data_IF_321963766813
#
_entry.id   IF_321963766813
#
_cell.length_a   1.000
_cell.length_b   1.000
_cell.length_c   1.000
_cell.angle_alpha   90.00
_cell.angle_beta   90.00
_cell.angle_gamma   90.00
#
_symmetry.space_group_name_H-M   'P 1'
#
loop_
_entity.id
_entity.type
_entity.pdbx_description
1 polymer ?
#
# COMPACT_ATOMS: atom_id res chain seq x y z
N UNK A 1 -30.86 -6.94 -43.07
CA UNK A 1 -30.69 -5.71 -42.88
C UNK A 1 -30.32 -5.63 -41.31
N UNK A 2 -28.94 -5.04 -40.74
CA UNK A 2 -28.22 -4.61 -41.98
C UNK A 2 -26.99 -4.65 -41.00
N UNK A 3 -25.88 -5.26 -41.23
CA UNK A 3 -25.00 -5.01 -41.68
C UNK A 3 -24.16 -3.24 -41.53
N UNK A 4 -23.16 -3.26 -40.78
CA UNK A 4 -22.65 -2.31 -40.32
C UNK A 4 -21.19 -3.40 -39.78
N UNK A 5 -20.45 -2.86 -40.68
CA UNK A 5 -19.14 -2.49 -41.27
C UNK A 5 -17.72 -2.54 -40.57
N UNK A 6 -16.72 -3.17 -40.83
CA UNK A 6 -15.70 -3.70 -40.30
C UNK A 6 -14.79 -2.43 -40.98
N UNK A 7 -14.23 -2.02 -39.79
CA UNK A 7 -13.25 -0.62 -40.32
C UNK A 7 -11.71 -1.23 -39.61
N UNK A 8 -11.08 -2.22 -40.86
CA UNK A 8 -9.79 -2.13 -40.57
C UNK A 8 -8.69 -0.34 -40.74
N UNK A 9 -7.79 -0.60 -39.77
CA UNK A 9 -6.78 0.31 -40.10
C UNK A 9 -5.60 -0.03 -39.43
N UNK A 10 -4.65 -0.44 -39.98
CA UNK A 10 -3.54 0.30 -40.68
C UNK A 10 -3.29 0.40 -39.93
N UNK A 11 -1.95 -1.30 -39.55
CA UNK A 11 -0.18 -1.05 -39.35
C UNK A 11 0.34 0.20 -39.89
N UNK A 12 0.47 0.95 -38.90
CA UNK A 12 1.88 1.90 -39.30
C UNK A 12 3.19 1.24 -38.85
N UNK A 13 4.10 0.54 -39.05
CA UNK A 13 5.37 0.55 -38.68
C UNK A 13 6.12 1.96 -38.58
N UNK A 14 6.48 1.40 -37.15
CA UNK A 14 7.55 3.57 -37.89
C UNK A 14 9.03 2.58 -37.27
N UNK A 15 9.56 2.85 -38.80
CA UNK A 15 11.14 2.38 -38.45
C UNK A 15 12.07 2.72 -37.40
N UNK A 16 12.36 1.82 -36.47
CA UNK A 16 13.94 2.00 -35.56
C UNK A 16 14.94 2.67 -36.31
N UNK A 17 15.03 3.95 -36.06
CA UNK A 17 16.54 4.40 -36.34
C UNK A 17 17.20 4.42 -35.14
N UNK A 18 18.38 3.71 -35.44
CA UNK A 18 19.21 3.67 -35.09
C UNK A 18 20.45 4.19 -34.27
N UNK A 19 20.33 4.80 -33.22
CA UNK A 19 21.76 6.12 -32.98
C UNK A 19 22.26 5.32 -31.44
N UNK A 20 23.60 4.83 -32.29
CA UNK A 20 24.60 4.40 -31.53
C UNK A 20 25.52 5.70 -30.70
N UNK A 21 25.22 5.57 -29.93
CA UNK A 21 26.14 6.82 -28.84
C UNK A 21 27.19 6.06 -28.40
N UNK A 22 28.40 6.95 -29.13
CA UNK A 22 29.94 6.75 -28.66
C UNK A 22 30.57 6.77 -27.72
N UNK A 23 31.20 5.66 -26.73
CA UNK A 23 32.35 5.66 -26.12
C UNK A 23 33.17 7.08 -26.03
N UNK A 24 33.41 7.72 -24.94
CA UNK A 24 34.98 8.48 -25.21
C UNK A 24 35.35 7.97 -23.46
N UNK A 25 36.26 7.53 -23.36
CA UNK A 25 37.12 7.17 -22.11
C UNK A 25 37.85 8.22 -22.40
N UNK A 26 38.47 8.79 -21.07
CA UNK A 26 39.04 9.55 -20.61
C UNK A 26 39.57 9.57 -19.41
N UNK A 27 40.70 8.65 -18.99
CA UNK A 27 41.49 8.33 -18.01
C UNK A 27 41.88 9.96 -17.54
N UNK A 28 41.69 10.05 -16.23
CA UNK A 28 42.54 11.41 -15.38
C UNK A 28 42.14 10.95 -13.59
N UNK A 29 43.39 10.05 -13.70
CA UNK A 29 43.36 10.23 -11.91
C UNK A 29 43.87 11.46 -11.59
N UNK A 30 43.35 12.41 -10.51
CA UNK A 30 44.46 12.64 -9.40
C UNK A 30 44.63 12.17 -8.56
N UNK A 31 46.03 11.89 -8.66
CA UNK A 31 46.90 11.66 -7.09
C UNK A 31 46.41 12.70 -5.96
N UNK A 32 46.38 12.79 -4.73
CA UNK A 32 46.88 12.97 -3.52
C UNK A 32 46.22 13.77 -2.60
N UNK A 33 46.31 12.79 -1.81
CA UNK A 33 45.95 13.36 -0.57
C UNK A 33 45.75 14.70 0.48
N UNK A 34 44.80 14.26 0.73
CA UNK A 34 44.41 15.51 2.19
C UNK A 34 43.29 15.48 2.83
N UNK A 35 43.63 14.89 4.07
CA UNK A 35 42.42 13.98 5.36
C UNK A 35 41.41 14.96 5.54
N UNK A 36 40.11 14.93 4.46
CA UNK A 36 38.90 15.32 4.53
C UNK A 36 37.82 14.28 5.38
N UNK A 37 37.94 14.77 6.35
CA UNK A 37 36.69 13.85 7.27
C UNK A 37 36.21 13.20 5.89
N UNK A 38 35.39 12.12 6.22
CA UNK A 38 34.61 11.55 5.29
C UNK A 38 33.28 11.68 5.91
N UNK A 39 32.79 12.59 4.83
CA UNK A 39 31.36 12.86 5.19
C UNK A 39 30.34 12.28 5.38
N UNK A 40 29.67 12.19 6.82
CA UNK A 40 28.90 10.98 7.05
C UNK A 40 27.60 11.13 6.38
N UNK A 41 27.42 9.70 5.26
CA UNK A 41 26.59 9.62 4.07
C UNK A 41 25.41 10.11 5.00
N UNK A 42 24.84 11.20 4.79
CA UNK A 42 23.23 11.39 5.08
C UNK A 42 22.27 10.14 4.96
N UNK A 43 21.68 9.40 6.04
CA UNK A 43 21.30 8.24 6.17
C UNK A 43 19.79 9.00 5.31
N UNK A 44 19.74 8.00 4.36
CA UNK A 44 18.44 7.98 3.14
C UNK A 44 18.24 9.60 2.18
N UNK A 45 19.01 9.83 1.47
CA UNK A 45 19.14 10.88 0.46
C UNK A 45 17.67 10.61 -0.52
N UNK A 46 16.90 9.59 -0.22
CA UNK A 46 16.10 8.52 -1.51
C UNK A 46 15.43 8.15 -0.96
N UNK A 47 14.49 8.39 1.07
CA UNK A 47 12.90 7.67 0.86
C UNK A 47 12.19 8.50 0.38
N UNK A 48 11.48 7.66 -1.01
CA UNK A 48 10.34 7.94 -1.46
C UNK A 48 8.95 7.16 -0.10
N UNK A 49 8.18 8.01 0.01
CA UNK A 49 7.18 7.84 0.70
C UNK A 49 6.33 7.40 0.00
N UNK A 50 6.37 6.16 0.27
CA UNK A 50 5.18 5.49 -0.89
C UNK A 50 4.01 5.78 0.22
N UNK A 51 3.35 6.65 -1.28
CA UNK A 51 1.66 7.30 -0.79
C UNK A 51 0.81 6.29 -0.30
N UNK A 52 0.10 5.43 0.75
CA UNK A 52 -0.85 4.56 0.78
C UNK A 52 -2.05 5.03 0.76
N UNK A 53 -2.97 5.47 -0.71
CA UNK A 53 -4.03 5.97 -0.82
C UNK A 53 -5.36 5.47 -0.04
N UNK A 54 -5.81 5.78 1.42
CA UNK A 54 -5.68 5.29 2.16
C UNK A 54 -7.43 5.49 2.59
N UNK A 55 -8.76 5.35 2.36
CA UNK A 55 -10.21 6.08 2.16
C UNK A 55 -10.17 7.14 3.77
N UNK A 56 -10.87 8.05 3.41
CA UNK A 56 -11.02 8.72 4.55
C UNK A 56 -12.52 8.58 4.81
N UNK A 57 -13.31 8.06 4.06
CA UNK A 57 -14.67 8.01 4.33
C UNK A 57 -14.96 6.58 3.51
N UNK A 58 -16.03 6.15 4.71
CA UNK A 58 -16.57 4.62 4.23
C UNK A 58 -17.77 4.51 3.24
N UNK A 59 -17.22 3.58 2.31
CA UNK A 59 -17.82 3.62 0.98
C UNK A 59 -18.96 2.11 1.45
N UNK A 60 -20.13 1.96 0.92
CA UNK A 60 -21.22 0.98 1.24
C UNK A 60 -20.56 -0.22 1.20
N UNK A 61 -19.64 -0.40 -0.31
CA UNK A 61 -19.24 -2.01 -0.76
C UNK A 61 -18.00 -2.00 0.40
N UNK A 62 -17.66 -0.98 0.93
CA UNK A 62 -16.07 -1.34 1.62
C UNK A 62 -17.13 -1.68 3.46
N UNK A 63 -17.79 -1.08 3.89
CA UNK A 63 -18.88 -1.04 5.00
C UNK A 63 -19.29 -3.00 4.82
N UNK A 64 -19.27 -3.16 4.02
CA UNK A 64 -20.01 -4.60 3.55
C UNK A 64 -19.16 -5.42 3.98
N UNK A 65 -18.37 -4.88 3.01
CA UNK A 65 -17.02 -6.23 3.12
C UNK A 65 -15.87 -6.32 4.21
N UNK A 66 -15.91 -5.20 5.42
CA UNK A 66 -15.42 -5.18 6.72
C UNK A 66 -16.66 -6.08 7.27
N UNK A 67 -17.81 -5.79 7.68
CA UNK A 67 -18.84 -6.83 8.19
C UNK A 67 -18.81 -8.04 7.94
N UNK A 68 -18.15 -8.63 7.02
CA UNK A 68 -18.05 -9.94 6.01
C UNK A 68 -16.98 -10.72 6.40
N UNK A 69 -15.62 -9.78 6.32
CA UNK A 69 -14.21 -10.29 6.27
C UNK A 69 -14.04 -9.89 7.77
N UNK A 70 -13.84 -8.93 8.22
CA UNK A 70 -13.42 -9.00 9.56
C UNK A 70 -13.78 -10.14 10.83
N UNK A 71 -14.81 -10.33 11.28
CA UNK A 71 -15.28 -11.51 12.06
C UNK A 71 -14.66 -13.12 11.64
N UNK A 72 -14.10 -13.10 10.41
CA UNK A 72 -13.44 -13.96 9.62
C UNK A 72 -11.81 -14.28 10.31
N UNK A 73 -11.40 -13.19 10.93
CA UNK A 73 -9.79 -12.88 10.91
C UNK A 73 -9.58 -13.39 11.98
N UNK A 74 -8.33 -14.50 12.53
CA UNK A 74 -8.21 -14.68 13.85
C UNK A 74 -7.00 -13.53 14.42
N UNK A 75 -6.62 -12.42 14.06
CA UNK A 75 -6.11 -11.31 14.35
C UNK A 75 -6.54 -10.11 13.92
N UNK A 76 -7.43 -9.12 14.65
CA UNK A 76 -7.72 -7.78 14.59
C UNK A 76 -6.76 -6.99 15.14
N UNK A 77 -6.65 -5.92 14.22
CA UNK A 77 -5.92 -5.06 14.72
C UNK A 77 -5.93 -3.98 13.66
N UNK A 78 -5.85 -2.17 14.16
CA UNK A 78 -5.81 -1.38 13.53
C UNK A 78 -5.08 -1.36 11.97
N UNK A 79 -3.93 -1.81 12.25
CA UNK A 79 -2.90 -1.78 10.91
C UNK A 79 -3.75 -2.62 10.17
N UNK A 80 -3.92 -3.98 10.79
CA UNK A 80 -4.50 -5.02 9.61
C UNK A 80 -5.59 -4.56 8.90
N UNK A 81 -6.65 -3.73 9.22
CA UNK A 81 -7.74 -2.95 8.63
C UNK A 81 -7.39 -2.63 7.60
N UNK A 82 -6.43 -1.34 8.41
CA UNK A 82 -5.31 -0.49 7.57
C UNK A 82 -4.85 -0.90 5.90
N UNK A 83 -4.34 -1.88 6.28
CA UNK A 83 -3.45 -2.83 5.07
C UNK A 83 -4.48 -3.33 4.26
N UNK A 84 -5.42 -4.46 4.78
CA UNK A 84 -6.51 -5.11 3.76
C UNK A 84 -7.64 -4.48 3.14
N UNK A 85 -8.18 -3.40 4.14
CA UNK A 85 -9.14 -2.56 3.45
C UNK A 85 -8.72 -1.41 3.22
N UNK A 86 -8.20 -0.96 2.89
CA UNK A 86 -7.13 0.30 2.43
C UNK A 86 -7.68 1.45 3.31
N UNK A 87 -8.13 1.61 4.72
CA UNK A 87 -8.74 2.40 5.36
C UNK A 87 -8.17 3.13 6.08
N UNK A 88 -8.70 4.41 6.61
CA UNK A 88 -7.39 5.54 7.62
C UNK A 88 -7.99 4.63 8.52
N UNK A 89 -6.87 5.07 9.63
CA UNK A 89 -6.34 4.73 10.87
C UNK A 89 -7.53 4.97 11.81
N UNK A 90 -8.34 6.41 11.96
CA UNK A 90 -9.12 7.14 12.10
C UNK A 90 -10.64 5.91 12.57
N UNK A 91 -11.13 5.94 10.61
CA UNK A 91 -12.21 4.99 10.71
C UNK A 91 -12.07 3.85 10.98
N UNK A 92 -10.61 3.09 10.74
CA UNK A 92 -10.54 1.68 11.66
C UNK A 92 -10.92 1.27 12.55
N UNK A 93 -10.44 2.67 13.48
CA UNK A 93 -10.68 2.32 15.10
C UNK A 93 -12.15 2.71 15.45
N UNK A 94 -13.07 3.37 14.95
CA UNK A 94 -14.49 3.07 14.91
C UNK A 94 -15.14 2.33 14.65
N UNK A 95 -14.53 1.96 13.36
CA UNK A 95 -14.99 0.45 12.86
C UNK A 95 -14.93 -0.88 13.81
N UNK A 96 -13.58 -1.00 14.51
CA UNK A 96 -13.42 -2.04 15.72
C UNK A 96 -14.77 -1.66 16.72
N UNK A 97 -14.61 -0.74 17.00
CA UNK A 97 -15.61 -0.39 18.47
C UNK A 97 -17.01 -1.03 17.72
N UNK A 98 -17.77 -0.29 16.72
CA UNK A 98 -18.48 -0.93 15.91
C UNK A 98 -18.56 -2.25 16.10
N UNK A 99 -17.93 -3.32 15.15
CA UNK A 99 -17.40 -4.85 15.86
C UNK A 99 -17.74 -5.29 17.29
N UNK A 100 -17.36 -4.57 17.84
CA UNK A 100 -16.91 -4.93 19.11
C UNK A 100 -18.62 -4.74 19.81
N UNK A 101 -19.36 -3.51 19.74
CA UNK A 101 -20.45 -3.67 20.18
C UNK A 101 -21.75 -4.50 19.67
N UNK A 102 -21.75 -4.89 18.32
CA UNK A 102 -22.09 -6.01 17.81
C UNK A 102 -21.88 -7.38 18.49
N UNK A 103 -21.15 -7.38 19.49
CA UNK A 103 -20.26 -8.95 19.65
C UNK A 103 -19.48 -9.41 18.62
N UNK A 104 -19.05 -9.00 17.49
CA UNK A 104 -18.90 -9.78 16.45
C UNK A 104 -17.64 -9.98 16.60
N UNK A 105 -16.56 -9.41 17.52
CA UNK A 105 -15.35 -9.71 17.88
C UNK A 105 -15.18 -9.93 19.25
N UNK A 106 -14.15 -10.11 19.81
CA UNK A 106 -14.14 -10.82 21.26
C UNK A 106 -12.34 -9.49 21.40
N UNK A 107 -12.05 -8.87 22.61
CA UNK A 107 -11.13 -7.76 22.82
C UNK A 107 -10.03 -8.82 23.78
N UNK A 108 -8.78 -8.93 23.04
CA UNK A 108 -7.59 -10.06 23.57
C UNK A 108 -6.57 -8.75 24.52
N UNK A 109 -6.18 -8.11 24.15
CA UNK A 109 -5.77 -6.89 24.50
C UNK A 109 -5.89 -5.45 24.50
N UNK A 110 -6.40 -5.03 25.38
CA UNK A 110 -6.46 -3.34 25.08
C UNK A 110 -5.75 -2.28 26.00
N UNK A 111 -5.24 -1.44 24.98
CA UNK A 111 -4.35 -0.50 25.71
C UNK A 111 -4.23 0.88 24.84
N UNK A 112 -4.07 1.94 25.24
CA UNK A 112 -4.32 3.05 24.76
C UNK A 112 -3.64 3.31 23.02
N UNK A 113 -2.70 3.03 22.95
CA UNK A 113 -1.83 2.97 22.34
C UNK A 113 -2.27 1.47 20.74
N UNK A 114 -2.35 0.46 20.95
CA UNK A 114 -2.81 0.06 20.35
C UNK A 114 -4.40 -1.46 21.30
N UNK A 115 -5.09 -1.85 20.31
CA UNK A 115 -6.01 -2.52 20.63
C UNK A 115 -5.78 -3.74 19.48
N UNK A 116 -5.90 -4.74 20.53
CA UNK A 116 -6.14 -6.26 19.46
C UNK A 116 -7.19 -6.88 19.75
N UNK A 117 -7.71 -7.53 18.86
CA UNK A 117 -8.92 -8.40 18.90
C UNK A 117 -9.04 -9.34 17.85
N UNK A 118 -9.74 -10.39 18.73
CA UNK A 118 -10.10 -11.73 17.67
C UNK A 118 -11.30 -11.98 17.45
N UNK A 119 -11.51 -12.66 16.11
CA UNK A 119 -12.91 -13.62 15.90
C UNK A 119 -13.70 -13.84 17.33
N UNK A 120 -15.09 -13.60 17.60
CA UNK A 120 -15.65 -14.33 18.49
C UNK A 120 -16.40 -15.53 17.75
N UNK A 121 -15.37 -16.67 18.32
CA UNK A 121 -15.67 -17.65 17.81
C UNK A 121 -16.98 -18.30 18.84
N UNK A 122 -18.11 -18.24 18.51
CA UNK A 122 -18.79 -18.94 19.49
C UNK A 122 -19.13 -20.02 19.81
N UNK A 123 -18.66 -20.03 21.06
CA UNK A 123 -17.80 -20.90 22.15
C UNK A 123 -16.94 -20.02 23.17
N UNK A 124 -17.74 -19.95 24.16
CA UNK A 124 -17.51 -20.38 25.53
C UNK A 124 -18.70 -19.91 26.56
N UNK A 125 -19.59 -20.94 26.85
CA UNK A 125 -20.38 -20.81 27.99
C UNK A 125 -18.65 -21.53 29.17
#
# INVERSE_FOLDING_TARGET
MDVWMERELGEKKMSLGNMTCAKKDAAAKPTSSSGGKKAKKKWSAKKVKDKANNLVVLDKPTYERLFKEVPTYKLISQSVLVDRLKLNGSLARIAIRELESQGLIKPISRHHSQVIYTRATGEEK
#
